data_IF_838421861648
#
_entry.id   IF_838421861648
#
_cell.length_a   1.000
_cell.length_b   1.000
_cell.length_c   1.000
_cell.angle_alpha   90.00
_cell.angle_beta   90.00
_cell.angle_gamma   90.00
#
_symmetry.space_group_name_H-M   'P 1'
#
loop_
_entity.id
_entity.type
_entity.pdbx_description
1 polymer ?
#
# COMPACT_ATOMS: atom_id res chain seq x y z
N UNK A 1 -22.82 5.86 -0.25
CA UNK A 1 -20.82 5.83 -0.46
C UNK A 1 -20.16 4.58 -0.29
N UNK A 2 -21.09 3.74 -1.29
CA UNK A 2 -20.56 2.63 -1.84
C UNK A 2 -19.70 2.30 -2.93
N UNK A 3 -19.48 2.82 -3.79
CA UNK A 3 -18.96 3.04 -4.96
C UNK A 3 -17.24 2.78 -5.51
N UNK A 4 -16.98 4.09 -3.96
CA UNK A 4 -15.40 3.43 -4.08
C UNK A 4 -14.25 2.58 -3.43
N UNK A 5 -14.81 1.86 -2.36
CA UNK A 5 -14.14 0.77 -1.84
C UNK A 5 -14.27 -0.72 -3.11
N UNK A 6 -15.28 -0.66 -3.90
CA UNK A 6 -15.51 -1.47 -5.04
C UNK A 6 -14.56 -1.45 -5.98
N UNK A 7 -14.31 -0.16 -6.74
CA UNK A 7 -13.32 0.29 -7.63
C UNK A 7 -11.79 0.31 -6.95
N UNK A 8 -11.16 0.34 -5.81
CA UNK A 8 -10.30 0.31 -5.00
C UNK A 8 -9.84 -1.38 -4.86
N UNK A 9 -11.03 -2.19 -4.61
CA UNK A 9 -10.78 -3.61 -4.13
C UNK A 9 -10.70 -4.26 -5.97
N UNK A 10 -11.18 -3.64 -7.07
CA UNK A 10 -10.83 -4.20 -8.31
C UNK A 10 -9.42 -3.54 -8.79
N UNK A 11 -8.92 -2.11 -8.37
CA UNK A 11 -7.16 -2.11 -8.73
C UNK A 11 -6.99 -3.31 -8.05
N UNK A 12 -7.13 -3.55 -6.54
CA UNK A 12 -5.76 -4.36 -6.12
C UNK A 12 -6.36 -5.64 -6.37
N UNK A 13 -7.13 -6.46 -6.81
CA UNK A 13 -7.07 -7.41 -7.49
C UNK A 13 -6.70 -7.29 -8.90
N UNK A 14 -7.17 -6.38 -9.58
CA UNK A 14 -6.30 -6.08 -10.99
C UNK A 14 -4.47 -6.43 -10.99
N UNK A 15 -3.79 -6.08 -10.03
CA UNK A 15 -2.45 -6.17 -9.85
C UNK A 15 -1.86 -7.33 -9.04
N UNK A 16 -3.30 -7.82 -8.37
CA UNK A 16 -2.66 -9.40 -8.07
C UNK A 16 -2.66 -10.35 -9.17
N UNK A 17 -3.97 -10.21 -10.03
CA UNK A 17 -3.55 -11.26 -11.34
C UNK A 17 -2.36 -11.11 -12.05
N UNK A 18 -1.65 -9.76 -12.42
CA UNK A 18 -0.41 -9.65 -12.81
C UNK A 18 0.73 -9.77 -11.75
N UNK A 19 0.93 -9.61 -10.62
CA UNK A 19 2.12 -11.02 -9.82
C UNK A 19 1.64 -12.05 -9.87
N UNK A 20 0.68 -12.74 -9.95
CA UNK A 20 0.40 -14.01 -9.34
C UNK A 20 1.07 -14.98 -10.62
N UNK A 21 0.89 -14.21 -12.29
CA UNK A 21 1.91 -14.70 -13.11
C UNK A 21 2.85 -14.92 -13.26
N UNK A 22 3.53 -13.74 -12.69
CA UNK A 22 5.19 -13.65 -12.34
C UNK A 22 5.39 -14.83 -11.40
N UNK A 23 5.12 -15.60 -10.90
CA UNK A 23 4.78 -16.75 -10.02
C UNK A 23 5.03 -16.66 -8.66
N UNK A 24 4.47 -15.20 -7.86
CA UNK A 24 4.62 -15.26 -6.15
C UNK A 24 3.25 -15.76 -5.80
N UNK A 25 3.58 -16.48 -4.64
CA UNK A 25 2.37 -16.91 -3.84
C UNK A 25 1.33 -16.17 -3.35
N UNK A 26 -0.17 -16.11 -2.88
CA UNK A 26 -0.94 -15.47 -2.54
C UNK A 26 -0.72 -15.13 -1.53
N UNK A 27 0.04 -15.64 -0.18
CA UNK A 27 0.14 -14.59 0.98
C UNK A 27 1.37 -13.93 1.04
N UNK A 28 2.56 -14.39 0.03
CA UNK A 28 3.71 -13.53 -0.39
C UNK A 28 3.35 -12.18 -0.83
N UNK A 29 2.51 -12.25 -1.59
CA UNK A 29 2.16 -10.68 -2.33
C UNK A 29 1.04 -9.71 -1.53
N UNK A 30 0.34 -10.59 -0.53
CA UNK A 30 -0.19 -9.95 0.46
C UNK A 30 0.06 -9.14 1.20
N UNK A 31 1.24 -10.26 1.71
CA UNK A 31 2.47 -9.40 2.81
C UNK A 31 2.97 -7.98 2.04
N UNK A 32 3.46 -8.22 0.91
CA UNK A 32 4.04 -7.01 0.55
C UNK A 32 3.19 -5.96 0.69
N UNK A 33 1.73 -5.77 -0.47
CA UNK A 33 0.80 -4.97 -0.09
C UNK A 33 0.69 -4.30 0.87
N UNK A 34 0.79 -5.03 1.96
CA UNK A 34 0.42 -4.78 3.11
C UNK A 34 1.66 -3.81 3.90
N UNK A 35 2.88 -3.80 3.50
CA UNK A 35 3.71 -3.10 4.14
C UNK A 35 3.62 -1.70 3.07
N UNK A 36 3.74 -1.77 1.68
CA UNK A 36 3.27 -0.82 0.34
C UNK A 36 2.48 0.48 1.29
N UNK A 37 0.85 -0.66 1.38
CA UNK A 37 0.22 0.00 2.23
C UNK A 37 0.34 0.93 3.43
N UNK A 38 1.09 0.42 4.36
CA UNK A 38 1.29 0.88 5.56
C UNK A 38 2.26 2.38 4.77
N UNK A 39 3.00 2.37 4.72
CA UNK A 39 4.63 2.87 4.12
C UNK A 39 3.83 4.30 3.88
N UNK A 40 2.71 3.98 2.73
CA UNK A 40 1.75 4.87 1.85
C UNK A 40 1.03 5.90 2.54
N UNK A 41 0.52 5.41 3.98
CA UNK A 41 -0.57 5.48 4.88
C UNK A 41 0.35 6.59 6.02
N UNK A 42 1.47 6.16 6.27
CA UNK A 42 2.63 6.76 7.24
C UNK A 42 2.92 7.82 6.61
N UNK A 43 2.92 8.10 5.32
CA UNK A 43 3.40 8.97 4.40
C UNK A 43 2.37 10.35 4.10
N UNK A 44 1.02 9.65 4.13
CA UNK A 44 -0.04 10.64 4.12
C UNK A 44 -0.31 10.85 5.63
N UNK A 45 -0.03 10.55 6.43
CA UNK A 45 0.11 10.77 8.52
C UNK A 45 0.84 11.86 8.37
N UNK A 46 2.27 11.68 8.01
CA UNK A 46 3.41 13.25 7.76
C UNK A 46 3.09 14.09 7.06
N UNK A 47 2.21 14.06 6.06
CA UNK A 47 1.56 15.20 5.44
C UNK A 47 0.15 15.93 6.16
N UNK A 48 -0.17 17.21 5.60
CA UNK A 48 -0.95 17.87 6.39
C UNK A 48 -2.21 17.07 5.72
N UNK A 49 -3.53 17.22 6.69
CA UNK A 49 -3.77 17.84 7.85
C UNK A 49 -3.60 17.36 9.09
N UNK A 50 -2.75 16.23 9.09
CA UNK A 50 -2.14 15.26 10.76
C UNK A 50 -0.85 15.49 10.85
N UNK A 51 0.27 15.81 9.82
CA UNK A 51 1.69 16.23 10.14
C UNK A 51 2.43 15.51 11.01
N UNK A 52 1.84 14.43 11.04
CA UNK A 52 2.37 13.38 12.55
C UNK A 52 3.97 12.52 12.11
N UNK A 53 4.70 13.31 13.27
CA UNK A 53 5.79 12.42 13.20
C UNK A 53 5.94 11.25 13.35
N UNK A 54 6.53 10.42 12.44
CA UNK A 54 6.59 8.87 12.27
C UNK A 54 8.01 8.55 12.78
N UNK A 55 8.31 7.59 13.71
CA UNK A 55 10.10 6.93 13.57
C UNK A 55 10.24 6.13 12.19
N UNK A 56 10.43 6.49 11.40
CA UNK A 56 10.61 5.90 9.64
C UNK A 56 11.87 6.42 9.61
N UNK A 57 13.16 5.59 9.26
CA UNK A 57 14.47 6.58 8.39
C UNK A 57 13.98 6.76 7.31
N UNK A 58 14.48 8.13 6.88
CA UNK A 58 14.24 8.77 5.94
C UNK A 58 14.59 7.92 4.57
N UNK A 59 15.46 6.64 4.69
CA UNK A 59 16.05 5.78 3.77
C UNK A 59 14.86 4.70 3.60
N UNK A 60 14.44 4.65 4.25
CA UNK A 60 13.20 3.52 3.81
C UNK A 60 11.70 3.80 4.28
N UNK A 61 11.58 5.31 3.92
CA UNK A 61 10.09 5.66 3.85
C UNK A 61 9.98 5.16 2.15
N UNK A 62 8.29 6.42 2.63
CA UNK A 62 7.62 6.03 1.07
C UNK A 62 8.26 6.35 -0.16
N UNK A 63 8.89 7.70 -0.04
CA UNK A 63 9.29 8.29 -1.30
C UNK A 63 11.08 8.25 -2.00
N UNK A 64 12.02 6.58 -0.48
CA UNK A 64 12.87 6.05 -0.70
C UNK A 64 13.17 5.88 -2.26
#
# INVERSE_FOLDING_TARGET
MSSNTAGIISRVWSFCNTLRDDGVGYGDYLEQLTYLLFLKMADEYSKPPYSRLLPIPPEYNWES
#
